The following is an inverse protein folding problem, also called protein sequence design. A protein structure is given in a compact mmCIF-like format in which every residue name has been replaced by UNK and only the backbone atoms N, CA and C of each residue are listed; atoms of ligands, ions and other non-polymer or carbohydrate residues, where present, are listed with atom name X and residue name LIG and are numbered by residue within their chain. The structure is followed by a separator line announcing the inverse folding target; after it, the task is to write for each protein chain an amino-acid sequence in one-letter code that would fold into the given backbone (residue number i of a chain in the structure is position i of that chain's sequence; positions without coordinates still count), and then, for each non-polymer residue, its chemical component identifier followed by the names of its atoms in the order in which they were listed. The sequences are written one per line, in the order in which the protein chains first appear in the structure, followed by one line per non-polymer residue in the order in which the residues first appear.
data_IF_133418886185
#
_entry.id   IF_133418886185
#
_cell.length_a   1.000
_cell.length_b   1.000
_cell.length_c   1.000
_cell.angle_alpha   90.00
_cell.angle_beta   90.00
_cell.angle_gamma   90.00
#
_symmetry.space_group_name_H-M   'P 1'
#
loop_
_entity.id
_entity.type
_entity.pdbx_description
1 polymer ?
#
# COMPACT_ATOMS: atom_id res chain seq x y z
N UNK A 1 51.70 -17.02 -8.83
CA UNK A 1 51.44 -18.45 -9.90
C UNK A 1 52.51 -18.40 -10.34
N UNK A 2 53.19 -19.49 -11.23
CA UNK A 2 54.06 -19.41 -11.62
C UNK A 2 53.55 -19.51 -13.56
N UNK A 3 52.55 -19.77 -14.01
CA UNK A 3 51.82 -20.33 -14.60
C UNK A 3 50.40 -19.55 -14.62
N UNK A 4 49.64 -19.47 -15.79
CA UNK A 4 47.68 -19.79 -15.74
C UNK A 4 47.80 -20.84 -16.63
N UNK A 5 47.58 -21.87 -16.42
CA UNK A 5 47.06 -23.48 -16.77
C UNK A 5 45.86 -23.57 -15.98
N UNK A 6 44.50 -24.12 -16.52
CA UNK A 6 43.69 -25.01 -15.68
C UNK A 6 44.03 -25.55 -15.16
N UNK A 7 45.16 -27.08 -14.86
CA UNK A 7 45.50 -27.83 -13.72
C UNK A 7 46.15 -26.99 -12.93
N UNK A 8 47.00 -26.01 -12.81
CA UNK A 8 47.58 -25.07 -11.52
C UNK A 8 46.24 -24.42 -10.85
N UNK A 9 45.16 -23.93 -11.40
CA UNK A 9 43.99 -23.50 -10.79
C UNK A 9 43.27 -24.22 -10.30
N UNK A 10 42.50 -25.86 -10.78
CA UNK A 10 42.49 -26.96 -10.63
C UNK A 10 42.93 -27.29 -9.37
N UNK A 11 44.12 -27.14 -9.13
CA UNK A 11 45.47 -27.64 -8.09
C UNK A 11 45.31 -27.09 -6.88
N UNK A 12 44.99 -25.47 -6.97
CA UNK A 12 44.71 -24.45 -5.88
C UNK A 12 43.69 -24.65 -4.93
N UNK A 13 42.56 -25.15 -5.97
CA UNK A 13 41.51 -25.15 -5.25
C UNK A 13 40.91 -26.37 -4.62
N UNK A 14 42.31 -27.63 -4.70
CA UNK A 14 41.68 -28.68 -4.16
C UNK A 14 42.64 -28.64 -3.21
N UNK A 15 43.67 -27.71 -3.27
CA UNK A 15 44.70 -27.62 -2.02
C UNK A 15 44.31 -26.98 -0.48
N UNK A 16 44.97 -27.59 0.21
CA UNK A 16 44.40 -26.82 1.48
C UNK A 16 45.66 -26.19 1.93
N UNK A 17 46.62 -25.79 0.75
CA UNK A 17 47.30 -24.87 1.00
C UNK A 17 46.94 -23.45 1.07
N UNK A 18 46.68 -22.56 1.75
CA UNK A 18 46.39 -21.58 2.10
C UNK A 18 47.00 -20.54 2.40
N UNK A 19 48.52 -20.71 1.83
CA UNK A 19 49.46 -19.99 1.82
C UNK A 19 49.66 -18.87 0.38
N UNK A 20 48.98 -19.79 -0.74
CA UNK A 20 48.62 -19.76 -1.95
C UNK A 20 47.24 -18.75 -2.74
N UNK A 21 46.73 -18.69 -1.61
CA UNK A 21 45.25 -17.88 -1.51
C UNK A 21 45.99 -16.24 -0.48
N UNK A 22 45.20 -14.94 -1.49
CA UNK A 22 45.34 -14.02 -1.00
C UNK A 22 44.19 -13.80 0.03
N UNK A 23 44.86 -13.36 1.71
CA UNK A 23 43.87 -13.55 2.93
C UNK A 23 43.04 -12.48 2.23
N UNK A 24 41.65 -12.75 2.43
CA UNK A 24 39.79 -12.44 2.21
C UNK A 24 40.54 -10.81 2.97
N UNK A 25 40.66 -10.10 2.42
CA UNK A 25 40.67 -8.41 3.34
C UNK A 25 39.03 -8.51 2.73
N UNK A 26 38.39 -8.66 3.92
CA UNK A 26 36.75 -8.06 3.68
C UNK A 26 37.13 -6.94 3.81
N UNK A 27 37.00 -6.31 2.47
CA UNK A 27 35.88 -4.80 2.10
C UNK A 27 35.08 -4.80 2.12
N UNK A 28 34.30 -4.83 3.66
CA UNK A 28 32.65 -4.44 3.51
C UNK A 28 32.49 -3.75 2.54
N UNK A 29 31.81 -4.43 1.50
CA UNK A 29 31.09 -3.75 0.21
C UNK A 29 30.10 -2.70 1.11
N UNK A 30 30.13 -1.39 1.26
CA UNK A 30 29.58 -0.61 2.39
C UNK A 30 27.84 -0.80 2.11
N UNK A 31 27.71 -1.64 3.44
CA UNK A 31 26.27 -1.12 4.19
C UNK A 31 25.49 -1.03 2.95
N UNK A 32 24.62 -1.76 2.64
CA UNK A 32 23.43 -1.60 1.67
C UNK A 32 22.11 -0.79 2.66
N UNK A 33 22.29 0.41 3.03
CA UNK A 33 21.53 1.76 3.96
C UNK A 33 20.08 1.39 3.35
N UNK A 34 19.55 0.35 3.72
CA UNK A 34 18.45 0.02 3.32
C UNK A 34 17.28 0.78 4.30
N UNK A 35 17.38 1.59 4.99
CA UNK A 35 17.19 2.83 6.03
C UNK A 35 17.12 3.73 5.34
N UNK A 36 18.13 4.26 4.81
CA UNK A 36 18.58 5.36 3.85
C UNK A 36 17.25 5.10 2.69
N UNK A 37 17.10 3.85 2.11
CA UNK A 37 16.17 3.93 0.92
C UNK A 37 14.61 3.80 1.32
N UNK A 38 14.23 3.14 2.53
CA UNK A 38 12.79 3.52 2.70
C UNK A 38 12.36 4.51 3.29
N UNK A 39 13.77 5.67 3.80
CA UNK A 39 13.31 7.15 3.90
C UNK A 39 13.09 7.84 2.87
N UNK A 40 13.78 7.44 1.44
CA UNK A 40 13.68 8.50 0.44
C UNK A 40 12.26 7.50 0.10
N UNK A 41 11.63 6.27 -0.15
CA UNK A 41 10.37 6.54 -0.69
C UNK A 41 9.37 6.72 0.49
N UNK A 42 9.71 7.03 1.83
CA UNK A 42 8.77 7.63 2.78
C UNK A 42 7.51 6.27 3.31
N UNK A 43 6.22 6.90 4.04
CA UNK A 43 5.49 5.92 4.27
C UNK A 43 5.13 5.90 3.18
N UNK A 44 4.73 4.78 3.23
CA UNK A 44 3.40 3.75 2.10
C UNK A 44 2.33 2.82 2.33
N UNK A 45 2.11 1.59 1.58
CA UNK A 45 1.09 0.75 2.36
C UNK A 45 1.68 -0.02 2.75
N UNK A 46 3.00 -0.93 2.97
CA UNK A 46 4.07 -1.80 3.69
C UNK A 46 4.87 -0.66 4.41
N UNK A 47 5.00 0.20 4.82
CA UNK A 47 6.10 1.11 5.67
C UNK A 47 5.55 2.35 6.13
N UNK A 48 5.80 2.72 7.66
CA UNK A 48 5.47 3.83 8.27
C UNK A 48 7.02 3.98 9.43
N UNK A 49 7.10 5.23 9.64
CA UNK A 49 8.41 5.70 10.83
C UNK A 49 7.37 6.19 11.99
N UNK A 50 8.35 6.01 12.85
CA UNK A 50 7.60 6.85 14.01
C UNK A 50 9.13 6.96 14.71
N UNK A 51 8.85 8.20 15.09
CA UNK A 51 10.01 8.92 15.66
C UNK A 51 10.24 8.09 17.56
N UNK A 52 9.43 7.93 18.30
CA UNK A 52 9.36 7.42 19.50
C UNK A 52 8.36 6.84 19.66
N UNK A 53 8.32 5.63 20.91
CA UNK A 53 7.14 4.51 21.31
C UNK A 53 6.12 5.49 22.87
N UNK A 54 6.36 6.88 23.00
CA UNK A 54 5.89 7.22 24.45
C UNK A 54 4.45 6.93 24.23
N UNK A 55 4.10 6.46 25.72
CA UNK A 55 2.66 6.34 26.01
C UNK A 55 1.85 7.89 25.80
N UNK A 56 2.61 9.03 26.58
CA UNK A 56 2.07 10.07 26.33
C UNK A 56 2.06 10.84 25.10
N UNK A 57 0.98 11.22 24.55
CA UNK A 57 0.77 11.56 23.44
C UNK A 57 0.09 10.38 22.61
N UNK A 58 -0.22 9.17 22.72
CA UNK A 58 -0.98 8.14 21.70
C UNK A 58 0.30 8.03 20.93
N UNK A 59 1.31 8.11 20.89
CA UNK A 59 2.91 7.38 19.94
C UNK A 59 1.90 5.69 19.79
N UNK A 60 2.66 5.37 21.14
CA UNK A 60 2.69 4.03 21.31
C UNK A 60 1.30 3.20 20.79
N UNK A 61 0.15 4.15 20.92
CA UNK A 61 -1.55 3.62 20.44
C UNK A 61 -1.29 3.29 18.95
N UNK A 62 -0.47 4.43 17.99
CA UNK A 62 -0.68 4.92 16.96
C UNK A 62 0.36 3.38 16.21
N UNK A 63 1.00 3.09 16.73
CA UNK A 63 1.85 2.13 16.59
C UNK A 63 1.60 0.86 16.48
N UNK A 64 0.18 0.92 17.71
CA UNK A 64 0.01 -0.65 17.47
C UNK A 64 -1.54 -0.39 16.72
N UNK A 65 -1.93 0.36 16.47
CA UNK A 65 -3.04 0.71 15.31
C UNK A 65 -2.16 0.54 13.86
N UNK A 66 -1.12 1.22 13.79
CA UNK A 66 -0.55 0.60 11.91
C UNK A 66 -0.06 -0.74 12.60
N UNK A 67 0.40 -1.60 13.67
CA UNK A 67 0.40 -3.03 13.12
C UNK A 67 -0.52 -3.63 13.02
N UNK A 68 -2.05 -3.30 13.36
CA UNK A 68 -2.88 -3.74 12.99
C UNK A 68 -3.78 -3.71 11.68
N UNK A 69 -3.48 -2.79 11.29
CA UNK A 69 -3.39 -2.00 9.79
C UNK A 69 -2.68 -2.86 8.84
N UNK A 70 -1.48 -3.42 9.36
CA UNK A 70 -0.59 -3.78 8.54
C UNK A 70 -0.92 -5.56 8.06
N UNK A 71 -1.31 -6.10 9.64
CA UNK A 71 -1.31 -7.70 9.60
C UNK A 71 -3.23 -7.58 8.75
N UNK A 72 -3.98 -6.75 8.79
CA UNK A 72 -5.51 -6.79 7.97
C UNK A 72 -5.06 -6.46 6.48
N UNK A 73 -4.04 -6.03 6.04
CA UNK A 73 -3.82 -5.89 4.82
C UNK A 73 -2.89 -6.01 4.05
N UNK A 74 -1.30 -5.82 3.90
CA UNK A 74 -0.83 -6.70 2.96
C UNK A 74 0.70 -7.11 3.76
N UNK A 75 0.44 -6.96 5.21
CA UNK A 75 1.37 -7.18 5.90
C UNK A 75 2.38 -5.68 5.95
N UNK A 76 3.48 -5.70 7.05
CA UNK A 76 4.86 -4.11 5.87
C UNK A 76 5.76 -4.33 7.79
N UNK A 77 6.89 -3.03 7.29
CA UNK A 77 7.60 -2.70 7.57
C UNK A 77 7.56 -1.57 8.89
N UNK A 78 7.65 -1.60 10.27
CA UNK A 78 7.72 -0.55 10.90
C UNK A 78 8.82 0.23 11.36
N UNK A 79 9.33 1.27 11.51
CA UNK A 79 10.60 1.41 11.62
C UNK A 79 10.63 2.84 13.06
N UNK A 80 10.68 2.47 14.30
CA UNK A 80 10.87 3.22 15.18
C UNK A 80 12.41 3.41 15.51
N UNK A 81 11.95 4.93 15.99
CA UNK A 81 13.07 5.87 15.91
C UNK A 81 13.79 6.93 15.00
N UNK A 82 13.28 6.44 14.10
CA UNK A 82 13.45 7.63 12.92
C UNK A 82 12.04 8.36 12.36
N UNK A 83 11.81 9.11 11.34
CA UNK A 83 10.82 10.27 11.29
C UNK A 83 10.89 9.74 9.18
N UNK A 84 9.95 9.92 8.37
CA UNK A 84 9.88 9.33 7.40
C UNK A 84 10.59 10.56 6.36
N UNK A 85 10.82 11.88 7.24
CA UNK A 85 11.59 12.67 5.98
C UNK A 85 13.19 12.96 6.13
N UNK A 86 13.62 12.42 5.37
CA UNK A 86 15.26 12.01 5.02
C UNK A 86 16.15 12.92 5.49
N UNK A 87 15.38 14.61 5.75
CA UNK A 87 16.24 15.79 5.69
C UNK A 87 16.06 15.79 7.40
N UNK A 88 15.55 14.63 8.18
CA UNK A 88 15.57 14.96 9.65
C UNK A 88 16.56 14.27 10.23
N UNK A 89 17.53 14.44 11.23
CA UNK A 89 17.76 13.89 12.10
C UNK A 89 17.55 12.54 12.30
N UNK A 90 18.06 11.03 12.81
CA UNK A 90 17.51 10.24 13.14
C UNK A 90 17.60 10.11 14.25
N UNK A 91 16.63 10.02 15.59
CA UNK A 91 15.97 9.98 17.17
C UNK A 91 17.21 9.26 17.14
N UNK A 92 16.29 8.17 16.84
CA UNK A 92 17.28 6.64 18.13
C UNK A 92 16.46 6.23 19.31
N UNK A 93 16.21 5.45 19.43
CA UNK A 93 15.84 4.38 20.82
C UNK A 93 17.18 4.16 21.74
N UNK A 94 16.26 4.76 23.23
CA UNK A 94 17.11 4.65 23.96
C UNK A 94 16.84 2.75 24.78
N UNK A 95 17.99 2.51 25.07
CA UNK A 95 17.80 0.71 25.98
C UNK A 95 16.43 0.07 24.40
N UNK A 96 16.97 -0.19 23.55
CA UNK A 96 16.05 -1.43 22.67
C UNK A 96 15.77 -2.58 22.82
N UNK A 97 16.50 -3.09 23.99
CA UNK A 97 15.70 -4.53 24.55
C UNK A 97 14.55 -3.86 25.74
N UNK A 98 14.69 -3.09 26.37
CA UNK A 98 13.79 -2.52 26.94
C UNK A 98 12.35 -2.50 26.12
N UNK A 99 12.56 -1.35 24.82
CA UNK A 99 11.65 -0.91 23.97
C UNK A 99 11.07 -2.28 23.49
N UNK A 100 11.65 -3.32 22.99
CA UNK A 100 11.05 -4.74 22.29
C UNK A 100 9.95 -5.26 23.04
N UNK A 101 10.49 -5.65 24.24
CA UNK A 101 9.97 -6.07 25.56
C UNK A 101 8.38 -5.76 25.52
N UNK A 102 8.88 -4.63 26.09
CA UNK A 102 7.32 -3.26 25.99
C UNK A 102 6.47 -3.96 24.75
N UNK A 103 6.90 -3.18 23.27
CA UNK A 103 6.36 -3.67 22.32
C UNK A 103 5.63 -5.28 22.19
N UNK A 104 6.60 -5.82 22.17
CA UNK A 104 6.01 -7.35 21.92
C UNK A 104 4.38 -7.58 23.38
N UNK A 105 4.75 -6.92 24.48
CA UNK A 105 3.80 -7.24 25.36
C UNK A 105 2.37 -6.13 24.65
N UNK A 106 3.00 -5.22 24.59
CA UNK A 106 1.47 -4.31 24.13
C UNK A 106 0.89 -4.75 22.97
N UNK A 107 1.43 -5.58 21.81
CA UNK A 107 1.15 -6.53 21.18
C UNK A 107 -0.05 -7.33 21.16
N UNK A 108 1.03 -8.34 22.21
CA UNK A 108 0.12 -9.72 22.73
C UNK A 108 -1.12 -9.09 23.11
N UNK A 109 -1.10 -7.68 24.26
CA UNK A 109 -2.05 -7.65 25.19
C UNK A 109 -3.03 -7.43 23.81
N UNK A 110 -3.26 -6.13 23.19
CA UNK A 110 -4.17 -4.93 22.82
C UNK A 110 -4.80 -5.75 21.51
N UNK A 111 -3.95 -6.42 20.35
CA UNK A 111 -4.09 -7.01 19.14
C UNK A 111 -4.84 -8.66 19.50
N UNK A 112 -6.09 -8.94 18.91
CA UNK A 112 -6.66 -10.32 19.03
C UNK A 112 -7.39 -10.29 17.18
N UNK A 113 -6.92 -11.62 16.52
CA UNK A 113 -6.54 -12.69 16.97
C UNK A 113 -5.03 -12.68 17.33
N UNK A 114 -3.96 -12.72 18.32
CA UNK A 114 -2.38 -12.94 18.53
C UNK A 114 -1.94 -12.96 16.97
N UNK A 115 -0.64 -11.92 17.44
CA UNK A 115 0.34 -12.00 16.10
C UNK A 115 1.18 -11.72 16.20
N UNK A 116 2.14 -12.81 15.88
CA UNK A 116 3.61 -13.19 16.07
C UNK A 116 4.75 -11.69 15.00
N UNK A 117 5.09 -10.76 15.20
CA UNK A 117 6.32 -10.02 14.58
C UNK A 117 7.75 -10.25 15.19
N UNK A 118 8.27 -9.87 14.31
CA UNK A 118 9.60 -10.14 14.36
C UNK A 118 10.01 -8.61 14.30
N UNK A 119 10.99 -8.35 15.74
CA UNK A 119 11.23 -7.19 15.63
C UNK A 119 13.44 -6.88 15.87
N UNK A 120 14.05 -6.35 14.75
CA UNK A 120 15.16 -6.42 14.73
C UNK A 120 15.68 -4.82 15.13
N UNK A 121 17.06 -4.65 16.05
CA UNK A 121 17.53 -3.80 15.93
C UNK A 121 18.90 -3.41 14.90
N UNK A 122 18.31 -2.35 14.64
CA UNK A 122 20.00 -1.38 13.39
C UNK A 122 20.03 -0.62 13.91
N UNK A 123 21.41 0.13 13.29
CA UNK A 123 22.42 1.20 13.51
C UNK A 123 22.53 1.66 12.47
N UNK A 124 22.04 3.04 12.59
CA UNK A 124 22.08 4.07 11.69
C UNK A 124 23.00 5.51 12.86
N UNK A 125 23.25 5.94 11.92
CA UNK A 125 24.55 6.92 12.78
C UNK A 125 24.81 7.13 13.89
N UNK A 126 25.17 6.14 14.43
CA UNK A 126 25.41 5.61 15.70
C UNK A 126 24.19 5.81 16.84
N UNK A 127 23.39 5.67 16.36
CA UNK A 127 21.93 5.29 16.89
C UNK A 127 20.84 4.08 16.26
N UNK A 128 20.27 4.03 17.59
CA UNK A 128 19.95 2.18 17.40
C UNK A 128 18.31 2.61 17.07
N UNK A 129 17.56 2.07 15.88
CA UNK A 129 16.92 1.85 15.17
C UNK A 129 15.97 0.84 15.33
N UNK A 130 14.68 0.34 15.65
CA UNK A 130 14.15 -1.15 15.54
C UNK A 130 13.41 -1.09 14.36
N UNK A 131 13.57 -2.40 13.80
CA UNK A 131 12.75 -2.82 12.68
C UNK A 131 11.56 -3.50 12.87
N UNK A 132 10.52 -3.34 12.88
CA UNK A 132 9.23 -4.49 13.37
C UNK A 132 8.81 -4.85 11.79
N UNK A 133 8.61 -6.21 11.41
CA UNK A 133 8.07 -6.61 10.73
C UNK A 133 6.89 -7.43 10.96
N UNK A 134 5.94 -7.02 10.54
CA UNK A 134 4.34 -7.40 10.88
C UNK A 134 4.39 -8.14 9.30
N UNK A 135 3.64 -9.86 9.48
CA UNK A 135 3.23 -10.69 8.35
C UNK A 135 1.96 -10.13 8.20
N UNK A 136 1.83 -10.36 7.02
CA UNK A 136 0.00 -10.42 6.61
C UNK A 136 -0.89 -11.24 7.54
N UNK A 137 -1.66 -11.07 8.18
CA UNK A 137 -2.46 -12.22 9.52
C UNK A 137 -3.05 -12.87 8.77
N UNK A 138 -2.99 -13.96 8.50
CA UNK A 138 -4.13 -15.56 8.71
C UNK A 138 -5.25 -15.50 9.07
N UNK A 139 -5.88 -14.87 10.05
CA UNK A 139 -7.19 -14.61 10.94
C UNK A 139 -7.43 -13.26 10.65
N UNK A 140 -7.66 -12.16 10.18
CA UNK A 140 -8.48 -10.78 9.70
C UNK A 140 -9.88 -11.21 10.28
N UNK A 141 -10.72 -10.42 10.97
CA UNK A 141 -10.03 -8.74 10.92
C UNK A 141 -9.36 -9.12 12.75
N UNK A 142 -8.07 -8.59 12.38
CA UNK A 142 -7.34 -8.26 13.88
C UNK A 142 -8.07 -6.62 14.03
N UNK A 143 -7.81 -6.94 15.62
CA UNK A 143 -8.74 -5.81 16.17
C UNK A 143 -7.82 -5.23 17.11
N UNK A 144 -7.65 -3.82 17.94
CA UNK A 144 -6.91 -3.22 18.73
C UNK A 144 -7.96 -3.06 20.48
N UNK A 145 -7.75 -3.89 20.96
CA UNK A 145 -8.61 -3.77 22.16
C UNK A 145 -10.14 -4.39 22.32
N UNK A 146 -10.03 -5.48 21.31
CA UNK A 146 -11.31 -6.19 21.08
C UNK A 146 -12.02 -5.83 19.78
N UNK A 147 -12.32 -4.25 19.80
CA UNK A 147 -13.34 -3.16 18.73
C UNK A 147 -12.61 -2.51 17.67
N UNK A 148 -11.73 -2.43 17.64
CA UNK A 148 -11.07 -1.38 16.71
C UNK A 148 -9.92 -2.07 15.98
N UNK A 149 -10.83 -2.30 14.51
CA UNK A 149 -10.25 -2.72 13.53
C UNK A 149 -9.78 -1.40 12.42
N UNK A 150 -8.17 -1.24 12.27
CA UNK A 150 -7.73 -0.64 11.76
C UNK A 150 -7.34 -1.37 10.39
N UNK A 151 -7.23 -0.55 9.42
CA UNK A 151 -6.40 -0.73 7.92
C UNK A 151 -6.08 0.11 7.44
N UNK A 152 -5.06 0.31 6.59
CA UNK A 152 -3.79 1.34 5.97
C UNK A 152 -4.64 0.82 4.35
N UNK A 153 -4.52 3.01 4.21
CA UNK A 153 -4.82 3.07 2.56
C UNK A 153 -4.00 3.52 2.36
N UNK A 154 -3.08 3.64 1.25
CA UNK A 154 -1.76 4.31 1.06
C UNK A 154 -0.68 4.24 2.49
N UNK A 155 -0.86 5.75 2.71
CA UNK A 155 0.11 5.64 3.88
C UNK A 155 -0.30 6.31 4.81
N UNK A 156 -1.79 6.19 4.91
CA UNK A 156 -2.52 6.49 6.22
C UNK A 156 -3.68 5.31 7.07
N UNK A 157 -3.78 5.11 8.59
CA UNK A 157 -4.00 3.93 8.72
C UNK A 157 -5.18 4.70 9.72
N UNK A 158 -6.44 4.00 9.58
CA UNK A 158 -7.68 4.77 10.04
C UNK A 158 -8.40 3.22 10.49
N UNK A 159 -9.72 3.42 11.43
CA UNK A 159 -10.57 2.89 11.70
C UNK A 159 -11.53 1.94 10.27
N UNK A 160 -11.53 0.56 10.31
CA UNK A 160 -12.27 0.07 9.39
C UNK A 160 -13.42 0.75 9.13
N UNK A 161 -14.15 0.48 7.90
CA UNK A 161 -15.48 0.92 7.89
C UNK A 161 -16.41 -0.60 7.74
N UNK A 162 -17.59 -0.55 8.13
CA UNK A 162 -18.69 -1.60 8.03
C UNK A 162 -18.21 -2.50 6.43
N UNK A 163 -17.81 -2.19 5.32
CA UNK A 163 -17.40 -3.14 4.13
C UNK A 163 -16.24 -3.32 4.21
N UNK A 164 -15.39 -2.28 4.57
CA UNK A 164 -14.08 -3.15 4.86
C UNK A 164 -14.14 -4.12 5.94
N UNK A 165 -14.59 -4.04 7.00
CA UNK A 165 -14.56 -5.30 7.95
C UNK A 165 -15.52 -6.78 7.33
N UNK A 166 -16.59 -6.63 6.43
CA UNK A 166 -17.30 -7.25 5.81
C UNK A 166 -16.35 -7.90 4.55
N UNK A 167 -15.31 -7.15 4.50
CA UNK A 167 -14.43 -7.47 2.96
C UNK A 167 -13.25 -8.40 3.47
N UNK A 168 -12.81 -7.83 4.61
CA UNK A 168 -11.77 -8.88 5.72
C UNK A 168 -12.08 -10.00 6.06
N UNK A 169 -13.31 -10.49 6.61
CA UNK A 169 -14.02 -11.81 7.03
C UNK A 169 -14.21 -12.29 5.93
N UNK A 170 -14.84 -11.74 4.70
CA UNK A 170 -14.96 -12.98 3.11
C UNK A 170 -13.47 -13.21 2.42
N UNK A 171 -12.72 -12.08 3.10
CA UNK A 171 -11.22 -13.00 2.50
C UNK A 171 -10.83 -14.25 2.95
N UNK A 172 -11.29 -14.28 4.58
CA UNK A 172 -11.00 -15.44 5.06
C UNK A 172 -11.65 -16.18 4.23
N UNK A 173 -12.61 -16.31 4.27
CA UNK A 173 -13.94 -17.78 3.72
C UNK A 173 -13.40 -17.86 2.24
N UNK A 174 -12.36 -17.64 1.67
CA UNK A 174 -12.40 -17.79 0.12
C UNK A 174 -13.64 -17.35 -0.86
N UNK A 175 -14.45 -17.18 0.07
CA UNK A 175 -15.83 -16.86 -1.02
C UNK A 175 -15.40 -15.30 -1.30
N UNK A 176 -14.83 -14.87 -2.70
CA UNK A 176 -14.63 -13.33 -3.53
C UNK A 176 -16.49 -13.12 -3.51
N UNK A 177 -17.29 -11.81 -2.95
CA UNK A 177 -18.37 -11.65 -3.15
C UNK A 177 -18.32 -11.65 -4.51
N UNK A 178 -18.92 -12.74 -5.23
CA UNK A 178 -19.94 -12.50 -6.71
C UNK A 178 -20.77 -11.06 -6.83
N UNK A 179 -20.41 -10.04 -7.86
CA UNK A 179 -21.13 -9.34 -8.17
C UNK A 179 -22.69 -9.50 -7.86
N UNK A 180 -23.18 -9.07 -7.42
CA UNK A 180 -25.08 -9.29 -7.46
C UNK A 180 -25.54 -9.68 -8.85
N UNK A 181 -25.77 -10.93 -9.24
CA UNK A 181 -26.39 -10.81 -10.39
C UNK A 181 -28.00 -9.58 -11.16
N UNK A 182 -27.14 -8.82 -11.98
CA UNK A 182 -28.08 -8.06 -12.58
C UNK A 182 -29.49 -9.11 -12.85
N UNK A 183 -30.80 -8.63 -12.71
CA UNK A 183 -31.82 -9.69 -13.47
C UNK A 183 -31.72 -9.91 -14.63
N UNK A 184 -31.06 -10.72 -15.39
CA UNK A 184 -31.33 -10.77 -16.56
C UNK A 184 -32.25 -11.69 -17.16
N UNK A 185 -33.34 -11.12 -17.64
CA UNK A 185 -34.56 -11.79 -18.44
C UNK A 185 -34.35 -13.79 -19.14
N UNK A 186 -35.29 -14.59 -18.49
CA UNK A 186 -35.20 -15.89 -18.79
C UNK A 186 -34.62 -15.85 -20.38
N UNK A 187 -34.07 -17.12 -21.43
CA UNK A 187 -33.98 -18.11 -21.77
C UNK A 187 -32.98 -19.24 -22.21
N UNK A 188 -33.66 -20.17 -21.13
CA UNK A 188 -33.85 -21.83 -21.65
C UNK A 188 -32.50 -22.72 -23.01
N UNK A 189 -32.12 -23.23 -21.86
CA UNK A 189 -30.91 -24.72 -22.34
C UNK A 189 -30.58 -24.30 -23.86
N UNK A 190 -29.04 -25.40 -24.01
CA UNK A 190 -28.78 -26.72 -23.39
C UNK A 190 -26.93 -26.95 -23.24
N UNK A 191 -26.71 -27.92 -22.10
CA UNK A 191 -25.89 -28.54 -21.89
C UNK A 191 -25.08 -28.59 -23.22
N UNK A 192 -23.68 -29.07 -23.28
CA UNK A 192 -22.70 -29.98 -22.64
C UNK A 192 -20.92 -29.57 -22.63
N UNK A 193 -20.21 -29.73 -21.85
CA UNK A 193 -18.60 -29.83 -21.67
C UNK A 193 -17.95 -29.07 -21.66
N UNK A 194 -16.92 -28.83 -20.72
CA UNK A 194 -15.79 -28.42 -20.29
C UNK A 194 -14.85 -28.67 -21.27
N UNK A 195 -13.63 -27.63 -21.94
CA UNK A 195 -12.17 -27.78 -21.15
C UNK A 195 -11.90 -26.58 -20.72
N UNK A 196 -11.12 -26.55 -19.83
CA UNK A 196 -9.87 -25.49 -19.75
C UNK A 196 -9.96 -23.99 -19.85
N UNK A 197 -10.64 -23.47 -18.81
CA UNK A 197 -10.56 -21.83 -18.51
C UNK A 197 -9.12 -20.78 -19.09
N UNK A 198 -9.43 -20.53 -20.34
CA UNK A 198 -8.69 -19.45 -20.84
C UNK A 198 -8.61 -18.37 -19.60
N UNK A 199 -7.69 -18.65 -18.80
CA UNK A 199 -7.47 -16.75 -18.32
C UNK A 199 -7.85 -16.02 -19.35
N UNK A 200 -8.35 -15.26 -19.80
CA UNK A 200 -8.51 -14.17 -20.49
C UNK A 200 -7.07 -13.33 -20.64
N UNK A 201 -6.32 -13.07 -21.83
CA UNK A 201 -5.42 -12.36 -21.93
C UNK A 201 -6.05 -10.89 -21.42
N UNK A 202 -5.59 -10.32 -20.58
CA UNK A 202 -5.89 -9.28 -19.71
C UNK A 202 -5.68 -8.31 -20.94
N UNK A 203 -6.54 -7.61 -21.80
CA UNK A 203 -5.78 -6.98 -22.67
C UNK A 203 -5.55 -5.68 -22.22
N UNK A 204 -4.32 -5.22 -22.35
CA UNK A 204 -2.98 -4.48 -21.86
C UNK A 204 -3.79 -2.78 -21.95
N UNK A 205 -4.82 -2.10 -22.70
CA UNK A 205 -5.39 -1.21 -23.15
C UNK A 205 -6.98 -1.14 -22.77
N UNK A 206 -7.77 -1.37 -21.32
CA UNK A 206 -8.51 -1.07 -21.45
C UNK A 206 -8.73 -1.13 -19.66
N UNK A 207 -7.43 -1.20 -18.60
CA UNK A 207 -7.77 -1.14 -17.22
C UNK A 207 -7.81 0.39 -17.09
N UNK A 208 -8.35 0.37 -15.99
CA UNK A 208 -8.81 1.59 -14.62
C UNK A 208 -7.24 1.78 -14.32
N UNK A 209 -6.75 2.98 -13.98
CA UNK A 209 -5.17 3.44 -13.36
C UNK A 209 -5.41 2.03 -11.63
N UNK A 210 -3.97 1.78 -11.05
CA UNK A 210 -3.85 1.00 -10.94
C UNK A 210 -3.80 0.97 -8.84
N UNK A 211 -3.61 2.89 -9.21
CA UNK A 211 -4.03 3.58 -7.92
C UNK A 211 -4.56 4.91 -7.51
N UNK A 212 -5.26 5.30 -6.38
CA UNK A 212 -6.11 6.11 -6.33
C UNK A 212 -7.36 5.47 -5.99
N UNK A 213 -8.57 6.18 -6.03
CA UNK A 213 -10.12 5.96 -5.92
C UNK A 213 -11.11 6.37 -7.09
N UNK A 214 -11.93 5.19 -7.44
CA UNK A 214 -13.25 6.04 -8.27
C UNK A 214 -14.55 6.60 -7.39
N UNK A 215 -14.94 7.35 -7.25
CA UNK A 215 -16.55 7.52 -7.18
C UNK A 215 -17.38 6.98 -7.97
N UNK A 216 -18.03 5.99 -7.29
CA UNK A 216 -18.91 4.91 -8.25
C UNK A 216 -20.23 5.34 -8.16
N UNK A 217 -20.59 5.76 -6.65
CA UNK A 217 -22.28 6.05 -6.76
C UNK A 217 -22.32 7.23 -5.78
N UNK A 218 -23.29 8.19 -6.17
CA UNK A 218 -23.98 9.08 -4.83
C UNK A 218 -25.04 8.89 -4.78
N UNK A 219 -25.56 8.66 -3.45
CA UNK A 219 -27.11 8.44 -3.08
C UNK A 219 -27.02 9.61 -2.16
N UNK A 220 -27.83 10.85 -2.15
CA UNK A 220 -28.97 11.39 -1.47
C UNK A 220 -29.68 11.27 -0.45
N UNK A 221 -29.54 11.26 0.51
CA UNK A 221 -30.35 10.88 1.48
C UNK A 221 -30.44 12.42 2.60
N UNK A 222 -31.59 12.37 3.24
CA UNK A 222 -31.86 13.63 4.11
C UNK A 222 -31.14 14.77 4.17
N UNK A 223 -30.47 15.02 2.97
CA UNK A 223 -29.62 16.29 2.95
C UNK A 223 -28.11 15.88 2.80
N UNK A 224 -27.77 14.47 3.32
CA UNK A 224 -26.55 14.01 3.10
C UNK A 224 -26.17 13.18 1.81
N UNK A 225 -25.04 14.03 1.38
CA UNK A 225 -24.44 12.68 0.54
C UNK A 225 -24.01 12.05 0.80
N UNK A 226 -24.08 9.84 0.17
CA UNK A 226 -23.66 8.62 0.36
C UNK A 226 -22.85 8.78 -0.67
N UNK A 227 -21.87 8.63 -0.73
CA UNK A 227 -21.02 7.83 -1.96
C UNK A 227 -20.62 6.43 -1.85
N UNK A 228 -20.16 5.97 -2.68
CA UNK A 228 -19.57 4.71 -2.97
C UNK A 228 -18.15 4.62 -3.35
N UNK A 229 -17.44 3.97 -2.26
CA UNK A 229 -16.09 4.56 -3.05
C UNK A 229 -15.48 2.99 -3.37
N UNK A 230 -14.33 3.35 -4.29
CA UNK A 230 -14.05 1.93 -5.07
C UNK A 230 -12.36 2.11 -5.15
N UNK A 231 -11.78 1.20 -4.07
CA UNK A 231 -10.29 1.29 -4.10
C UNK A 231 -9.68 0.81 -5.26
N UNK A 232 -9.18 1.30 -6.33
CA UNK A 232 -8.61 0.84 -7.69
C UNK A 232 -7.42 -0.03 -7.43
N UNK A 233 -6.62 -0.02 -6.05
CA UNK A 233 -5.10 -1.35 -6.33
C UNK A 233 -6.10 -2.50 -5.65
N UNK A 234 -7.03 -2.57 -4.83
CA UNK A 234 -7.75 -3.98 -4.57
C UNK A 234 -9.10 -4.20 -5.30
N UNK A 235 -9.62 -3.13 -5.76
CA UNK A 235 -11.25 -3.25 -6.37
C UNK A 235 -12.38 -3.23 -5.17
N UNK A 236 -11.56 -3.40 -4.03
CA UNK A 236 -13.02 -3.26 -2.78
C UNK A 236 -13.61 -1.96 -2.96
N UNK A 237 -15.34 -2.24 -3.30
CA UNK A 237 -16.07 -1.23 -2.78
C UNK A 237 -16.69 -0.74 -1.14
N UNK A 238 -16.67 0.32 -0.77
CA UNK A 238 -17.28 0.38 0.25
C UNK A 238 -18.54 1.43 0.04
N UNK A 239 -19.59 0.97 0.48
CA UNK A 239 -20.84 1.86 0.33
C UNK A 239 -20.84 2.95 1.76
N UNK A 240 -21.75 3.95 1.25
CA UNK A 240 -22.04 4.91 2.89
C UNK A 240 -21.34 5.53 3.53
N UNK A 241 -20.46 5.53 2.20
CA UNK A 241 -19.31 6.96 2.71
C UNK A 241 -19.80 8.00 3.08
N UNK A 242 -19.76 9.32 3.56
CA UNK A 242 -19.62 10.64 3.64
C UNK A 242 -18.21 11.31 4.00
N UNK A 243 -19.05 12.59 3.73
CA UNK A 243 -17.76 13.47 3.86
C UNK A 243 -16.77 13.83 4.97
N UNK A 244 -17.57 13.62 6.70
CA UNK A 244 -17.24 13.15 7.11
C UNK A 244 -16.59 12.25 8.01
N UNK A 245 -16.88 11.01 7.28
CA UNK A 245 -16.30 9.77 7.97
C UNK A 245 -15.51 9.28 6.90
N UNK A 246 -14.97 9.83 5.36
CA UNK A 246 -14.42 10.12 4.78
C UNK A 246 -12.72 9.74 5.03
N UNK A 247 -11.82 8.98 5.09
CA UNK A 247 -10.37 9.05 5.25
C UNK A 247 -9.04 9.61 4.58
N UNK A 248 -7.95 10.35 4.63
CA UNK A 248 -7.40 11.71 3.79
C UNK A 248 -7.99 11.74 2.27
N UNK A 249 -7.33 10.36 1.72
CA UNK A 249 -7.91 9.98 0.11
C UNK A 249 -9.39 10.25 -0.51
N UNK A 250 -10.15 9.55 0.49
CA UNK A 250 -12.09 9.29 -0.09
C UNK A 250 -12.04 10.66 0.12
N UNK A 251 -11.65 11.58 1.72
CA UNK A 251 -12.45 13.10 1.55
C UNK A 251 -11.92 13.82 0.42
N UNK A 252 -10.57 14.09 -0.01
CA UNK A 252 -9.89 14.58 -1.02
C UNK A 252 -11.12 14.29 -2.26
N UNK A 253 -10.79 13.09 -2.73
CA UNK A 253 -12.04 12.94 -4.24
C UNK A 253 -13.14 13.05 -3.75
N UNK A 254 -14.06 12.71 -2.77
CA UNK A 254 -15.02 13.53 -2.53
C UNK A 254 -15.34 14.56 -2.53
N UNK A 255 -14.67 15.63 -1.91
CA UNK A 255 -13.96 17.37 -1.73
C UNK A 255 -14.02 17.90 -3.42
N UNK A 256 -12.94 17.09 -4.15
CA UNK A 256 -12.81 17.24 -5.70
C UNK A 256 -13.74 17.40 -6.62
N UNK A 257 -14.54 15.93 -6.14
CA UNK A 257 -15.81 15.25 -6.95
C UNK A 257 -17.16 16.74 -6.99
N UNK A 258 -17.34 16.91 -5.51
CA UNK A 258 -18.24 17.68 -5.35
C UNK A 258 -17.74 19.32 -6.14
N UNK A 259 -17.06 19.49 -6.34
CA UNK A 259 -16.33 20.70 -7.14
C UNK A 259 -16.72 20.52 -8.51
N UNK A 260 -16.79 19.07 -9.00
CA UNK A 260 -17.45 19.34 -10.45
C UNK A 260 -18.55 19.79 -11.40
N UNK A 261 -18.79 20.42 -12.04
CA UNK A 261 -20.17 20.65 -12.50
C UNK A 261 -20.46 19.45 -12.83
N UNK A 262 -21.90 19.05 -13.02
CA UNK A 262 -22.86 18.11 -13.79
C UNK A 262 -22.28 17.72 -14.86
N UNK A 263 -21.50 18.86 -15.50
CA UNK A 263 -21.16 18.70 -17.07
C UNK A 263 -20.01 18.41 -17.41
N UNK A 264 -19.37 18.13 -17.71
CA UNK A 264 -17.91 17.68 -17.70
C UNK A 264 -17.26 18.36 -18.94
N UNK A 265 -18.34 18.85 -19.49
CA UNK A 265 -17.32 19.20 -21.14
C UNK A 265 -17.14 20.82 -20.69
N UNK A 266 -17.90 21.33 -19.56
CA UNK A 266 -17.58 22.86 -18.76
C UNK A 266 -15.94 22.97 -18.40
N UNK A 267 -15.23 21.76 -18.11
CA UNK A 267 -13.79 21.53 -17.31
C UNK A 267 -12.47 21.43 -18.04
N UNK A 268 -12.02 22.54 -18.05
CA UNK A 268 -10.94 22.07 -18.53
C UNK A 268 -10.18 21.13 -18.62
N UNK A 269 -10.52 19.68 -19.15
CA UNK A 269 -10.43 18.52 -19.52
C UNK A 269 -9.26 18.31 -20.74
N UNK A 270 -7.92 17.83 -20.43
CA UNK A 270 -6.85 17.32 -21.76
C UNK A 270 -7.03 16.27 -22.13
N UNK A 271 -7.73 15.88 -23.14
CA UNK A 271 -8.43 14.32 -23.50
C UNK A 271 -7.26 13.61 -24.27
N UNK A 272 -7.72 12.78 -24.47
CA UNK A 272 -6.44 11.98 -25.14
C UNK A 272 -7.17 10.62 -25.69
N UNK A 273 -7.41 10.38 -26.79
CA UNK A 273 -8.91 9.58 -27.04
C UNK A 273 -9.88 9.34 -26.24
N UNK A 274 -10.05 8.39 -25.42
CA UNK A 274 -11.40 8.37 -24.38
C UNK A 274 -10.67 8.80 -23.00
N UNK A 275 -9.04 8.88 -22.65
CA UNK A 275 -9.20 9.22 -21.23
C UNK A 275 -8.91 10.51 -21.36
N UNK A 276 -8.50 11.28 -19.95
CA UNK A 276 -8.65 12.59 -20.25
C UNK A 276 -8.07 13.16 -18.24
N UNK A 277 -7.26 14.03 -18.18
CA UNK A 277 -6.59 14.54 -17.41
C UNK A 277 -7.02 15.60 -16.66
N UNK A 278 -7.96 16.00 -15.43
CA UNK A 278 -8.80 16.72 -15.28
C UNK A 278 -7.94 17.54 -13.60
N UNK A 279 -6.94 17.44 -13.66
CA UNK A 279 -6.28 18.05 -12.88
C UNK A 279 -4.67 17.00 -12.15
N UNK A 280 -3.82 18.00 -12.04
CA UNK A 280 -2.71 17.56 -11.28
C UNK A 280 -2.35 18.26 -10.15
N UNK A 281 -2.15 17.66 -8.75
CA UNK A 281 -1.96 18.34 -7.36
C UNK A 281 -0.54 17.77 -6.93
N UNK A 282 0.20 18.47 -6.88
CA UNK A 282 1.70 18.63 -6.09
C UNK A 282 1.65 18.98 -4.62
N UNK A 283 1.99 17.75 -4.08
CA UNK A 283 2.70 17.86 -2.86
C UNK A 283 3.93 17.54 -2.04
N UNK A 284 4.60 18.47 -2.28
CA UNK A 284 5.99 18.04 -2.05
C UNK A 284 6.56 17.46 -2.95
N UNK A 285 6.91 16.45 -2.57
CA UNK A 285 7.64 15.48 -3.81
C UNK A 285 6.60 14.61 -4.38
N UNK A 286 5.28 14.38 -3.19
CA UNK A 286 4.30 13.75 -4.01
C UNK A 286 3.59 14.22 -5.19
N UNK A 287 3.08 13.68 -6.45
CA UNK A 287 2.21 14.67 -7.74
C UNK A 287 0.77 13.19 -7.70
N UNK A 288 0.16 13.84 -7.87
CA UNK A 288 -1.20 12.93 -7.47
C UNK A 288 -1.76 13.58 -9.02
N UNK A 289 -2.61 12.83 -9.60
CA UNK A 289 -3.22 13.05 -10.55
C UNK A 289 -5.10 12.54 -10.24
N UNK A 290 -5.68 13.74 -11.18
CA UNK A 290 -7.31 13.38 -10.95
C UNK A 290 -7.80 12.93 -12.38
N UNK A 291 -8.19 12.13 -12.65
CA UNK A 291 -7.80 11.25 -14.66
C UNK A 291 -9.48 11.02 -14.47
N UNK A 292 -9.77 11.14 -16.00
CA UNK A 292 -11.44 10.80 -16.17
C UNK A 292 -11.14 10.22 -17.41
N UNK A 293 -12.12 8.94 -17.19
CA UNK A 293 -12.38 7.89 -18.67
C UNK A 293 -14.08 8.16 -19.27
N UNK A 294 -14.22 8.21 -20.35
CA UNK A 294 -15.45 8.21 -20.91
C UNK A 294 -15.55 6.98 -21.78
N UNK A 295 -16.99 6.42 -20.51
CA UNK A 295 -17.16 5.06 -21.13
C UNK A 295 -18.57 5.48 -22.21
N UNK A 296 -19.06 4.04 -22.61
CA UNK A 296 -20.38 3.88 -23.27
C UNK A 296 -21.68 4.02 -22.69
N UNK A 297 -21.50 3.99 -20.94
CA UNK A 297 -21.97 4.27 -19.80
C UNK A 297 -22.12 5.82 -19.12
N UNK A 298 -20.94 6.29 -19.76
CA UNK A 298 -20.95 7.62 -19.05
C UNK A 298 -19.51 7.65 -18.49
N UNK A 299 -19.53 8.69 -17.54
CA UNK A 299 -17.63 9.27 -17.36
C UNK A 299 -17.40 8.32 -15.97
N UNK A 300 -15.97 7.83 -15.91
CA UNK A 300 -15.35 7.42 -14.84
C UNK A 300 -14.56 8.52 -14.09
N UNK A 301 -14.53 8.30 -12.96
CA UNK A 301 -13.63 9.67 -12.50
C UNK A 301 -12.87 8.92 -11.14
N UNK A 302 -11.39 8.84 -11.09
CA UNK A 302 -10.31 8.75 -10.59
C UNK A 302 -9.67 9.78 -10.13
N UNK A 303 -9.60 9.66 -8.13
CA UNK A 303 -8.87 10.63 -7.96
C UNK A 303 -7.69 9.91 -7.23
N UNK A 304 -6.69 11.00 -7.45
CA UNK A 304 -5.37 10.99 -6.38
C UNK A 304 -4.45 9.55 -6.76
N UNK A 305 -4.57 9.73 -7.86
CA UNK A 305 -3.65 8.37 -8.81
C UNK A 305 -2.26 8.87 -8.58
N UNK A 306 -1.31 7.88 -7.99
CA UNK A 306 0.26 8.23 -8.24
C UNK A 306 1.16 8.00 -9.52
N UNK A 307 1.88 8.25 -9.97
CA UNK A 307 3.34 7.81 -10.88
C UNK A 307 3.02 6.29 -10.88
N UNK A 308 3.08 5.21 -9.69
CA UNK A 308 3.15 4.11 -9.39
C UNK A 308 1.87 3.62 -10.54
N UNK A 309 0.44 3.96 -10.06
CA UNK A 309 -0.85 3.91 -10.76
C UNK A 309 -0.78 3.95 -12.14
N UNK A 310 0.36 4.61 -12.67
CA UNK A 310 -0.05 5.46 -14.22
C UNK A 310 0.82 4.17 -15.17
N UNK A 311 -0.52 3.86 -15.75
CA UNK A 311 -0.27 2.52 -16.92
C UNK A 311 -0.73 2.80 -18.25
N UNK A 312 -0.57 2.24 -19.27
CA UNK A 312 -0.20 1.99 -20.37
C UNK A 312 -1.10 3.36 -21.22
N UNK A 313 -2.37 3.69 -21.51
CA UNK A 313 -2.71 4.79 -21.95
C UNK A 313 -2.58 6.00 -21.36
N UNK A 314 -2.52 5.66 -19.62
CA UNK A 314 -2.77 7.01 -18.76
C UNK A 314 -1.51 7.79 -18.78
N UNK A 315 -0.46 6.56 -19.07
CA UNK A 315 0.81 7.32 -19.42
C UNK A 315 1.34 8.52 -20.47
N UNK A 316 0.11 8.18 -21.58
CA UNK A 316 0.24 9.63 -22.76
C UNK A 316 -0.16 10.93 -22.19
N UNK A 317 -0.75 10.35 -20.68
CA UNK A 317 -1.36 11.95 -20.36
C UNK A 317 -0.99 12.56 -19.36
N UNK A 318 0.01 12.10 -18.67
CA UNK A 318 1.34 12.46 -17.65
C UNK A 318 2.47 12.72 -17.93
N UNK A 319 3.23 12.12 -19.28
CA UNK A 319 4.35 12.24 -19.81
C UNK A 319 4.30 13.90 -20.65
N UNK A 320 5.06 14.89 -19.98
CA UNK A 320 6.27 14.84 -20.09
C UNK A 320 6.81 16.50 -19.09
N UNK A 321 7.29 16.34 -17.86
CA UNK A 321 8.32 17.49 -17.17
C UNK A 321 9.39 16.81 -16.99
N UNK A 322 9.99 16.65 -17.92
CA UNK A 322 11.64 16.92 -18.22
C UNK A 322 12.24 17.47 -18.76
N UNK A 323 12.29 18.85 -18.49
CA UNK A 323 13.63 19.92 -18.97
C UNK A 323 13.84 20.62 -17.95
#
# INVERSE_FOLDING_TARGET
MPEISFEEIRELFISNDFSRTRPRHHKEQPAYDFLMVAREEGANIIQDFHENMTIRGGKLYNIIADVCAFANTNGGTLYIGLNSDPKKPVTGIANPEQVISQLEKEISTRITPPLQCSIDVHDANGKKILRVLIPRGDDPPYAVDDNKVYVRDEAETGLAVRDEIVSLVLRKSGTRPAPPPKPEVEKLVVAEETPQSPIPPERDGESPPRTGVEVVKVDERDGISYYTMRDLRNGNEVKNVTRVSARRLWHYAITEFDQLPTDLSKVKIQWQGKVGLLGIQRQGKNVRYNLVERTQKGYRLYFGVTEDGIHGRWKALVGSDEE
#
